data_IF_667732958924
#
_entry.id   IF_667732958924
#
_cell.length_a   1.000
_cell.length_b   1.000
_cell.length_c   1.000
_cell.angle_alpha   90.00
_cell.angle_beta   90.00
_cell.angle_gamma   90.00
#
_symmetry.space_group_name_H-M   'P 1'
#
loop_
_entity.id
_entity.type
_entity.pdbx_description
1 polymer ?
#
# COMPACT_ATOMS: atom_id res chain seq x y z
N UNK A 1 -10.41 -26.49 -28.84
CA UNK A 1 -9.61 -25.84 -27.65
C UNK A 1 -9.48 -27.35 -26.36
N UNK A 2 -8.44 -27.75 -26.33
CA UNK A 2 -7.88 -28.91 -25.25
C UNK A 2 -8.12 -28.42 -23.83
N UNK A 3 -8.86 -29.45 -22.53
CA UNK A 3 -8.39 -29.38 -21.45
C UNK A 3 -7.16 -28.46 -21.36
N UNK A 4 -6.13 -28.68 -21.31
CA UNK A 4 -5.39 -28.18 -21.30
C UNK A 4 -5.31 -26.35 -21.50
N UNK A 5 -5.88 -26.39 -22.15
CA UNK A 5 -5.95 -24.46 -22.33
C UNK A 5 -6.83 -24.06 -21.33
N UNK A 6 -7.85 -24.65 -21.55
CA UNK A 6 -8.98 -24.10 -20.25
C UNK A 6 -8.72 -24.47 -18.60
N UNK A 7 -7.31 -24.93 -18.24
CA UNK A 7 -6.58 -24.96 -17.23
C UNK A 7 -5.60 -24.18 -17.53
N UNK A 8 -5.02 -23.90 -18.23
CA UNK A 8 -4.20 -22.61 -18.59
C UNK A 8 -4.59 -21.11 -17.91
N UNK A 9 -5.52 -20.90 -18.74
CA UNK A 9 -6.74 -19.95 -18.50
C UNK A 9 -6.97 -19.72 -17.07
N UNK A 10 -7.56 -20.60 -16.75
CA UNK A 10 -7.97 -20.85 -15.11
C UNK A 10 -6.85 -20.26 -14.22
N UNK A 11 -6.03 -20.80 -14.12
CA UNK A 11 -4.40 -20.26 -13.54
C UNK A 11 -4.23 -19.21 -13.81
N UNK A 12 -4.31 -18.71 -14.92
CA UNK A 12 -4.17 -17.28 -15.20
C UNK A 12 -5.24 -16.23 -14.50
N UNK A 13 -6.28 -16.32 -14.59
CA UNK A 13 -7.23 -15.73 -13.82
C UNK A 13 -6.77 -15.73 -12.44
N UNK A 14 -6.60 -16.86 -11.52
CA UNK A 14 -6.13 -17.01 -10.17
C UNK A 14 -4.82 -16.32 -10.10
N UNK A 15 -3.61 -15.71 -10.79
CA UNK A 15 -2.78 -15.27 -10.56
C UNK A 15 -3.23 -13.63 -10.69
N UNK A 16 -3.68 -13.23 -11.52
CA UNK A 16 -4.62 -11.83 -11.70
C UNK A 16 -5.48 -11.15 -10.97
N UNK A 17 -6.36 -12.37 -9.90
CA UNK A 17 -7.13 -12.02 -9.05
C UNK A 17 -6.14 -11.47 -7.59
N UNK A 18 -5.18 -12.58 -7.81
CA UNK A 18 -4.20 -12.62 -6.17
C UNK A 18 -3.36 -11.46 -6.40
N UNK A 19 -2.98 -10.87 -7.65
CA UNK A 19 -2.38 -9.59 -7.49
C UNK A 19 -2.94 -8.62 -7.81
N UNK A 20 -4.18 -8.47 -8.33
CA UNK A 20 -5.77 -7.51 -8.02
C UNK A 20 -5.60 -7.55 -6.38
N UNK A 21 -5.99 -8.00 -5.76
CA UNK A 21 -6.03 -8.54 -3.91
C UNK A 21 -5.02 -7.79 -2.89
N UNK A 22 -4.01 -8.52 -3.75
CA UNK A 22 -2.58 -8.06 -3.24
C UNK A 22 -2.37 -6.62 -3.08
N UNK A 23 -2.46 -5.70 -4.53
CA UNK A 23 -2.33 -4.46 -4.53
C UNK A 23 -3.04 -3.77 -3.86
N UNK A 24 -4.72 -4.55 -3.82
CA UNK A 24 -5.72 -4.00 -2.84
C UNK A 24 -5.33 -3.26 -1.42
N UNK A 25 -5.06 -4.73 -1.44
CA UNK A 25 -4.66 -5.42 0.38
C UNK A 25 -3.10 -3.85 0.92
N UNK A 26 -2.65 -3.90 0.03
CA UNK A 26 -0.64 -3.23 -0.05
C UNK A 26 -1.30 -1.45 0.09
N UNK A 27 -2.09 -1.16 -1.01
CA UNK A 27 -2.60 0.03 -0.85
C UNK A 27 -3.55 1.19 -0.13
N UNK A 28 -4.50 -0.38 0.74
CA UNK A 28 -5.15 -0.18 1.53
C UNK A 28 -4.32 0.15 3.15
N UNK A 29 -3.30 -0.57 3.46
CA UNK A 29 -2.93 -0.19 4.47
C UNK A 29 -1.76 0.69 4.55
N UNK A 30 -1.24 1.07 2.84
CA UNK A 30 -0.47 2.28 2.91
C UNK A 30 -1.42 3.37 3.15
N UNK A 31 -2.33 3.46 2.90
CA UNK A 31 -3.38 4.97 2.74
C UNK A 31 -3.91 4.81 4.21
N UNK A 32 -3.97 3.79 5.20
CA UNK A 32 -4.10 4.23 6.63
C UNK A 32 -2.72 4.46 7.53
N UNK A 33 -1.73 3.93 6.74
CA UNK A 33 -0.61 4.38 7.18
C UNK A 33 -0.50 6.31 7.26
N UNK A 34 -0.45 6.39 5.76
CA UNK A 34 -0.94 7.83 5.63
C UNK A 34 -2.19 9.04 6.46
N UNK A 35 -3.18 8.09 6.35
CA UNK A 35 -4.24 9.12 7.13
C UNK A 35 -3.58 9.11 8.57
N UNK A 36 -3.44 7.83 9.46
CA UNK A 36 -2.60 8.26 10.65
C UNK A 36 -1.51 8.94 10.52
N UNK A 37 -0.79 8.90 9.97
CA UNK A 37 0.63 10.12 9.85
C UNK A 37 -0.10 11.60 9.58
N UNK A 38 -1.43 12.03 8.90
CA UNK A 38 -1.72 13.12 8.76
C UNK A 38 -2.66 13.50 10.11
N UNK A 39 -3.00 12.43 10.82
CA UNK A 39 -3.95 12.86 12.23
C UNK A 39 -2.74 13.58 13.37
N UNK A 40 -1.64 13.31 13.13
CA UNK A 40 -0.20 13.34 14.20
C UNK A 40 -0.04 14.71 13.59
N UNK A 41 0.49 14.45 12.44
CA UNK A 41 0.70 16.09 12.04
C UNK A 41 -0.32 17.22 12.29
N UNK A 42 -1.68 17.18 11.90
CA UNK A 42 -2.90 18.24 12.64
C UNK A 42 -2.44 18.12 14.01
N UNK A 43 -2.83 17.14 14.31
CA UNK A 43 -2.39 16.93 16.40
C UNK A 43 -1.13 17.80 16.74
N UNK A 44 -0.25 17.60 16.29
CA UNK A 44 1.10 18.19 16.48
C UNK A 44 0.39 19.93 16.07
N UNK A 45 0.24 20.64 14.96
CA UNK A 45 0.10 22.10 14.65
C UNK A 45 -0.97 22.46 15.25
N UNK A 46 -2.27 21.77 15.71
CA UNK A 46 -3.05 22.26 16.49
C UNK A 46 -2.16 22.71 18.29
N UNK A 47 -1.61 21.87 18.67
CA UNK A 47 -0.54 22.37 19.94
C UNK A 47 0.00 23.31 19.37
N UNK A 48 0.76 24.01 18.80
CA UNK A 48 1.88 24.61 17.86
C UNK A 48 3.21 24.10 18.11
N UNK A 49 3.39 22.42 18.00
CA UNK A 49 4.49 21.43 17.81
C UNK A 49 4.73 21.38 16.55
N UNK A 50 6.42 21.54 16.19
CA UNK A 50 6.98 21.47 14.92
C UNK A 50 6.68 20.15 14.88
N UNK A 51 6.26 19.38 14.16
CA UNK A 51 6.03 18.31 13.42
C UNK A 51 7.46 17.54 12.68
N UNK A 52 7.86 16.54 12.81
CA UNK A 52 8.92 16.34 12.09
C UNK A 52 9.38 14.72 11.57
N UNK A 53 8.12 14.55 11.81
CA UNK A 53 8.06 12.84 11.36
C UNK A 53 7.93 12.81 9.84
N UNK A 54 8.53 12.22 8.85
CA UNK A 54 8.51 11.95 7.38
C UNK A 54 6.96 10.86 7.25
N UNK A 55 6.53 11.17 6.22
CA UNK A 55 4.94 10.62 5.80
C UNK A 55 5.82 9.03 5.17
N UNK A 56 4.95 8.70 5.52
CA UNK A 56 4.78 6.90 5.50
C UNK A 56 5.12 6.41 3.83
N UNK A 57 5.56 5.55 3.67
CA UNK A 57 5.97 5.35 2.00
C UNK A 57 7.29 5.98 1.36
N UNK A 58 7.55 7.46 1.95
CA UNK A 58 9.28 7.89 1.53
C UNK A 58 10.30 6.77 1.27
N UNK A 59 10.62 6.45 0.92
CA UNK A 59 11.66 5.08 1.02
C UNK A 59 12.93 6.33 1.67
N UNK A 60 12.79 5.81 3.03
CA UNK A 60 14.18 6.30 3.95
C UNK A 60 15.53 6.06 2.90
N UNK A 61 15.55 6.88 1.92
CA UNK A 61 16.92 7.04 0.87
C UNK A 61 17.79 7.85 2.60
N UNK A 62 18.97 7.09 2.71
CA UNK A 62 19.78 7.28 3.28
C UNK A 62 19.98 6.76 4.89
N UNK A 63 21.18 5.49 4.91
CA UNK A 63 22.38 5.87 4.75
C UNK A 63 22.92 4.28 4.21
N UNK A 64 23.78 4.54 3.02
CA UNK A 64 25.27 3.50 3.15
C UNK A 64 26.55 4.84 3.31
#
# INVERSE_FOLDING_TARGET
>A
MLLSDWYLARQEKRIQVAKAEGKAEGKAEVYQEIVAWQARRTGAEARGETFTEPPPGVPQNGTE
#
